data_IF_680821534651
#
_entry.id   IF_680821534651
#
_cell.length_a   1.000
_cell.length_b   1.000
_cell.length_c   1.000
_cell.angle_alpha   90.00
_cell.angle_beta   90.00
_cell.angle_gamma   90.00
#
_symmetry.space_group_name_H-M   'P 1'
#
loop_
_entity.id
_entity.type
_entity.pdbx_description
1 polymer ?
#
# COMPACT_ATOMS: atom_id res chain seq x y z
N UNK A 1 3.37 11.51 -27.33
CA UNK A 1 2.61 10.83 -27.81
C UNK A 1 1.72 10.58 -26.14
N UNK A 2 0.86 11.40 -25.50
CA UNK A 2 0.96 11.17 -24.17
C UNK A 2 -0.15 11.24 -23.51
N UNK A 3 -1.21 11.37 -24.14
CA UNK A 3 -3.31 11.54 -24.06
C UNK A 3 -3.52 10.03 -24.34
N UNK A 4 -3.61 8.65 -24.39
CA UNK A 4 -3.91 8.23 -24.13
C UNK A 4 -4.50 6.92 -23.06
N UNK A 5 -3.28 6.86 -22.51
CA UNK A 5 -3.02 5.94 -21.00
C UNK A 5 -3.90 6.64 -19.92
N UNK A 6 -3.85 7.97 -19.93
CA UNK A 6 -4.89 8.52 -18.84
C UNK A 6 -6.23 7.96 -18.98
N UNK A 7 -7.12 8.03 -19.73
CA UNK A 7 -8.41 8.31 -20.17
C UNK A 7 -8.54 6.32 -20.04
N UNK A 8 -7.85 5.43 -20.58
CA UNK A 8 -8.28 4.03 -20.16
C UNK A 8 -8.19 3.87 -18.69
N UNK A 9 -6.78 3.97 -17.64
CA UNK A 9 -6.84 3.77 -16.36
C UNK A 9 -8.08 4.87 -15.47
N UNK A 10 -8.66 5.67 -16.18
CA UNK A 10 -10.00 6.63 -15.04
C UNK A 10 -11.31 5.52 -15.59
N UNK A 11 -11.28 4.99 -16.64
CA UNK A 11 -12.88 4.33 -17.05
C UNK A 11 -12.76 2.74 -16.36
N UNK A 12 -11.68 2.24 -16.53
CA UNK A 12 -11.07 0.88 -15.37
C UNK A 12 -11.79 0.85 -14.04
N UNK A 13 -11.44 1.57 -12.91
CA UNK A 13 -11.78 2.21 -11.84
C UNK A 13 -13.24 2.44 -11.46
N UNK A 14 -13.76 3.02 -12.40
CA UNK A 14 -15.35 3.49 -12.27
C UNK A 14 -16.04 2.33 -12.59
N UNK A 15 -15.72 1.43 -13.56
CA UNK A 15 -16.41 -0.01 -14.13
C UNK A 15 -15.64 -0.78 -12.79
N UNK A 16 -14.90 -0.96 -11.92
CA UNK A 16 -14.79 -1.54 -10.87
C UNK A 16 -15.35 -1.56 -10.08
N UNK A 17 -15.38 -0.27 -8.87
CA UNK A 17 -16.26 0.64 -7.95
C UNK A 17 -18.43 -0.23 -8.15
N UNK A 18 -18.21 0.32 -9.67
CA UNK A 18 -20.42 -0.13 -9.80
C UNK A 18 -20.04 -1.51 -9.94
N UNK A 19 -18.99 -2.73 -10.74
CA UNK A 19 -18.91 -4.01 -10.19
C UNK A 19 -19.30 -3.86 -8.71
N UNK A 20 -18.46 -3.80 -7.82
CA UNK A 20 -18.54 -4.22 -6.27
C UNK A 20 -19.21 -3.47 -5.46
N UNK A 21 -20.25 -2.43 -6.25
CA UNK A 21 -21.64 -1.58 -5.60
C UNK A 21 -22.85 -3.00 -5.98
N UNK A 22 -23.13 -3.08 -7.08
CA UNK A 22 -24.17 -4.26 -7.44
C UNK A 22 -23.92 -5.54 -6.94
N UNK A 23 -22.81 -6.22 -6.41
CA UNK A 23 -21.87 -7.60 -5.60
C UNK A 23 -22.76 -7.32 -4.27
N UNK A 24 -22.43 -6.05 -3.10
CA UNK A 24 -22.60 -5.80 -2.26
C UNK A 24 -24.25 -6.12 -2.25
N UNK A 25 -24.87 -5.13 -3.24
CA UNK A 25 -26.43 -4.98 -2.70
C UNK A 25 -27.37 -6.35 -3.29
N UNK A 26 -26.48 -7.33 -4.31
CA UNK A 26 -27.25 -8.51 -4.54
C UNK A 26 -26.75 -9.39 -3.63
N UNK A 27 -25.23 -9.25 -2.86
CA UNK A 27 -25.01 -10.17 -2.04
C UNK A 27 -25.95 -9.96 -0.56
N UNK A 28 -26.13 -8.72 -0.58
CA UNK A 28 -27.59 -8.09 0.57
C UNK A 28 -28.82 -8.90 0.58
N UNK A 29 -29.13 -8.82 -0.64
CA UNK A 29 -30.35 -9.35 -0.92
C UNK A 29 -30.75 -10.66 -1.05
N UNK A 30 -29.91 -11.57 -1.29
CA UNK A 30 -29.38 -12.98 -1.12
C UNK A 30 -29.54 -13.52 0.33
N UNK A 31 -28.72 -12.34 1.66
CA UNK A 31 -28.93 -12.87 2.71
C UNK A 31 -29.81 -12.84 3.46
N UNK A 32 -30.66 -11.93 2.61
CA UNK A 32 -31.96 -11.80 3.79
C UNK A 32 -32.79 -13.64 3.46
N UNK A 33 -32.34 -13.95 2.58
CA UNK A 33 -32.66 -15.18 2.80
C UNK A 33 -32.14 -16.35 3.98
N UNK A 34 -31.33 -15.67 5.06
CA UNK A 34 -31.18 -16.29 6.28
C UNK A 34 -32.27 -16.90 6.84
N UNK A 35 -33.33 -15.93 6.75
CA UNK A 35 -34.65 -15.86 7.66
C UNK A 35 -35.18 -17.48 7.39
N UNK A 36 -35.13 -18.00 6.22
CA UNK A 36 -36.01 -19.38 5.88
C UNK A 36 -34.67 -20.52 5.79
N UNK A 37 -35.48 -21.29 6.79
CA UNK A 37 -34.83 -22.57 6.86
C UNK A 37 -34.41 -23.43 6.19
N UNK A 38 -35.17 -23.63 4.59
CA UNK A 38 -34.99 -24.27 3.28
C UNK A 38 -33.77 -23.84 2.39
N UNK A 39 -33.84 -22.11 2.79
CA UNK A 39 -32.87 -21.41 2.08
C UNK A 39 -31.27 -20.79 2.54
N UNK A 40 -31.58 -21.43 3.85
CA UNK A 40 -30.13 -20.55 4.63
C UNK A 40 -29.11 -20.61 4.23
N UNK A 41 -28.42 -22.02 3.58
CA UNK A 41 -27.25 -22.27 2.57
C UNK A 41 -27.26 -20.87 1.53
N UNK A 42 -27.98 -20.67 0.97
CA UNK A 42 -28.17 -19.08 -0.09
C UNK A 42 -28.18 -18.11 1.02
N UNK A 43 -28.30 -17.88 1.86
CA UNK A 43 -28.27 -16.63 2.53
C UNK A 43 -27.27 -16.46 3.48
N UNK A 44 -26.36 -17.76 3.56
CA UNK A 44 -24.63 -17.53 3.84
C UNK A 44 -24.01 -17.60 2.82
N UNK A 45 -24.62 -17.79 1.65
CA UNK A 45 -23.53 -16.99 0.37
C UNK A 45 -23.13 -15.80 -0.16
N UNK A 46 -25.07 -15.05 0.21
CA UNK A 46 -25.17 -13.41 -0.01
C UNK A 46 -24.25 -12.97 0.83
N UNK A 47 -23.83 -13.11 2.22
CA UNK A 47 -23.02 -12.51 3.10
C UNK A 47 -21.84 -12.66 2.70
N UNK A 48 -21.34 -13.88 2.40
CA UNK A 48 -20.04 -13.76 1.01
C UNK A 48 -19.46 -12.85 0.18
N UNK A 49 -20.55 -12.95 -0.64
CA UNK A 49 -20.88 -12.15 -1.59
C UNK A 49 -20.47 -10.82 -1.61
N UNK A 50 -21.49 -10.32 -0.35
CA UNK A 50 -21.40 -8.30 0.23
C UNK A 50 -20.09 -8.65 0.92
N UNK A 51 -19.40 -9.80 1.06
CA UNK A 51 -17.97 -9.18 2.14
C UNK A 51 -17.18 -9.25 0.76
N UNK A 52 -16.99 -9.85 -0.51
CA UNK A 52 -16.07 -9.90 -1.10
C UNK A 52 -16.18 -8.63 -2.33
N UNK A 53 -17.85 -8.14 -2.46
CA UNK A 53 -17.64 -6.85 -3.00
C UNK A 53 -17.52 -5.84 -2.39
N UNK A 54 -17.49 -6.03 -0.59
CA UNK A 54 -17.00 -4.76 0.30
C UNK A 54 -15.43 -4.75 -0.26
N UNK A 55 -14.53 -6.15 0.11
CA UNK A 55 -13.18 -5.65 -0.37
C UNK A 55 -12.68 -4.96 -1.34
N UNK A 56 -13.60 -5.83 -2.70
CA UNK A 56 -13.11 -5.31 -3.63
C UNK A 56 -13.45 -3.39 -3.81
N UNK A 57 -14.62 -3.30 -3.47
CA UNK A 57 -14.99 -1.77 -3.05
C UNK A 57 -13.61 -0.61 -2.15
N UNK A 58 -13.24 -1.69 -1.64
CA UNK A 58 -12.42 -0.62 -0.38
C UNK A 58 -10.95 -0.53 -1.03
N UNK A 59 -10.82 -2.19 -1.66
CA UNK A 59 -9.15 -1.72 -2.57
C UNK A 59 -9.54 -1.02 -3.84
N UNK A 60 -10.91 -0.73 -4.31
CA UNK A 60 -10.55 0.52 -5.90
C UNK A 60 -10.90 1.77 -5.10
N UNK A 61 -10.60 2.01 -4.20
CA UNK A 61 -10.84 3.03 -3.08
C UNK A 61 -10.10 3.01 -2.27
N UNK A 62 -8.60 2.70 -1.97
CA UNK A 62 -7.40 2.76 -1.40
C UNK A 62 -6.40 3.39 -1.93
N UNK A 63 -6.24 4.06 -1.14
CA UNK A 63 -5.85 5.91 -1.29
C UNK A 63 -4.37 5.19 -2.69
N UNK A 64 -4.37 5.87 -3.49
CA UNK A 64 -3.34 6.20 -4.17
C UNK A 64 -2.32 7.10 -4.00
N UNK A 65 -0.82 6.81 -4.20
CA UNK A 65 0.30 7.86 -4.08
C UNK A 65 0.02 9.03 -4.86
N UNK A 66 -0.58 10.04 -4.36
CA UNK A 66 -1.11 11.40 -5.08
C UNK A 66 0.52 12.20 -5.34
N UNK A 67 0.69 12.38 -6.12
CA UNK A 67 1.83 12.77 -6.70
C UNK A 67 1.62 14.67 -6.11
N UNK A 68 0.49 14.74 -5.44
CA UNK A 68 0.69 16.29 -4.69
C UNK A 68 1.45 16.22 -3.98
N UNK A 69 2.58 15.32 -3.64
CA UNK A 69 3.61 15.65 -2.83
C UNK A 69 5.33 15.85 -3.45
N UNK A 70 5.19 15.30 -4.59
CA UNK A 70 6.30 15.51 -5.16
C UNK A 70 6.44 17.25 -5.69
N UNK A 71 6.89 18.18 -4.55
CA UNK A 71 7.21 19.38 -4.67
C UNK A 71 8.93 19.20 -5.44
N UNK A 72 8.49 19.99 -6.80
CA UNK A 72 10.30 20.68 -7.41
C UNK A 72 10.69 19.23 -8.03
N UNK A 73 10.71 18.49 -9.12
CA UNK A 73 11.86 17.99 -9.51
C UNK A 73 13.56 18.15 -9.54
N UNK A 74 13.64 19.32 -8.62
CA UNK A 74 14.81 20.16 -8.17
C UNK A 74 14.81 19.71 -6.94
N UNK A 75 14.28 19.80 -6.16
CA UNK A 75 13.76 20.42 -4.36
C UNK A 75 12.62 18.96 -3.92
N UNK A 76 12.70 18.17 -4.22
CA UNK A 76 12.15 16.75 -3.00
C UNK A 76 11.61 17.53 -1.03
N UNK A 77 10.75 17.15 -1.20
CA UNK A 77 10.38 17.38 0.15
C UNK A 77 9.77 15.94 0.50
N UNK A 78 10.87 15.05 0.48
CA UNK A 78 10.44 13.55 1.20
C UNK A 78 9.67 13.27 2.36
N UNK A 79 9.64 14.74 3.56
CA UNK A 79 8.99 14.56 4.46
C UNK A 79 7.47 15.01 4.21
N UNK A 80 7.39 15.84 3.32
CA UNK A 80 5.78 16.50 2.70
C UNK A 80 5.59 14.48 2.31
N UNK A 81 6.37 14.33 1.19
CA UNK A 81 5.43 12.62 0.61
C UNK A 81 5.45 11.74 1.82
N UNK A 82 6.00 11.39 2.90
CA UNK A 82 5.92 10.71 3.87
C UNK A 82 4.36 11.09 4.40
N UNK A 83 4.23 12.59 5.02
CA UNK A 83 3.03 13.34 5.53
C UNK A 83 1.84 12.85 5.07
N UNK A 84 1.92 13.11 3.17
CA UNK A 84 0.49 12.60 2.70
C UNK A 84 0.25 11.31 2.60
N UNK A 85 1.61 10.42 2.56
CA UNK A 85 1.03 9.21 2.97
C UNK A 85 0.48 9.12 3.79
N UNK A 86 0.94 8.91 5.13
CA UNK A 86 0.37 9.13 6.55
C UNK A 86 -1.03 9.80 6.75
N UNK A 87 -1.70 10.48 6.11
CA UNK A 87 -2.91 11.41 6.38
C UNK A 87 -3.68 10.64 5.11
N UNK A 88 -3.95 9.78 3.76
CA UNK A 88 -4.42 9.61 2.83
C UNK A 88 -4.76 8.05 3.97
N UNK A 89 -3.57 6.97 4.40
CA UNK A 89 -3.97 6.00 5.04
C UNK A 89 -4.71 6.54 6.55
N UNK A 90 -4.61 7.41 7.32
CA UNK A 90 -5.69 7.51 8.22
C UNK A 90 -7.05 8.43 7.81
N UNK A 91 -6.84 8.98 6.48
CA UNK A 91 -8.07 9.35 5.69
C UNK A 91 -9.02 7.91 5.93
N UNK A 92 -7.94 6.97 5.08
CA UNK A 92 -9.19 5.59 4.55
C UNK A 92 -9.62 5.05 5.74
N UNK A 93 -8.54 4.74 6.72
CA UNK A 93 -8.68 4.18 7.89
C UNK A 93 -10.06 4.98 8.60
N UNK A 94 -10.19 6.17 8.40
CA UNK A 94 -11.27 6.97 9.21
C UNK A 94 -12.50 6.19 8.79
N UNK A 95 -12.49 6.68 6.94
CA UNK A 95 -13.65 5.95 6.21
C UNK A 95 -13.85 4.40 6.68
N UNK A 96 -13.04 3.39 6.81
CA UNK A 96 -13.29 2.15 7.25
C UNK A 96 -14.42 1.84 8.57
N UNK A 97 -13.68 2.94 9.64
CA UNK A 97 -14.05 3.06 10.54
C UNK A 97 -15.75 3.65 10.89
N UNK A 98 -16.03 4.50 10.21
CA UNK A 98 -17.42 5.33 9.82
C UNK A 98 -18.18 4.24 9.66
N UNK A 99 -17.83 3.51 8.35
CA UNK A 99 -18.78 1.99 7.32
C UNK A 99 -19.13 0.86 8.69
N UNK A 100 -17.82 0.68 9.36
CA UNK A 100 -18.17 -0.50 10.39
C UNK A 100 -19.01 -0.12 11.25
N UNK A 101 -19.19 1.47 11.95
CA UNK A 101 -19.90 2.21 12.94
C UNK A 101 -21.06 2.13 12.66
N UNK A 102 -21.30 2.79 11.22
CA UNK A 102 -22.70 2.88 11.26
C UNK A 102 -23.68 1.54 10.31
N UNK A 103 -22.93 0.44 10.08
CA UNK A 103 -23.07 -0.68 10.21
C UNK A 103 -23.72 -1.51 11.59
N UNK A 104 -23.09 -0.96 12.77
CA UNK A 104 -23.54 -1.48 13.90
C UNK A 104 -24.17 -0.85 14.56
N UNK A 105 -24.30 0.80 14.41
CA UNK A 105 -25.26 1.25 14.66
C UNK A 105 -26.89 1.59 13.95
N UNK A 106 -26.49 0.89 12.86
CA UNK A 106 -27.57 0.77 12.30
C UNK A 106 -28.60 -0.93 12.90
N UNK A 107 -27.99 -1.54 12.96
CA UNK A 107 -28.31 -2.70 13.79
C UNK A 107 -28.83 -2.67 14.79
N UNK A 108 -27.77 -1.66 15.86
CA UNK A 108 -28.72 -1.97 17.47
C UNK A 108 -30.02 -0.75 17.03
N UNK A 109 -29.84 0.52 16.83
CA UNK A 109 -31.15 1.19 16.51
C UNK A 109 -32.35 0.43 15.97
N UNK A 110 -32.09 -0.29 14.81
CA UNK A 110 -33.40 -0.34 14.51
C UNK A 110 -33.99 -1.75 14.72
N UNK A 111 -33.17 -2.53 15.56
CA UNK A 111 -33.84 -3.66 15.85
C UNK A 111 -34.45 -4.53 15.22
N UNK A 112 -34.12 -4.87 14.14
CA UNK A 112 -35.01 -5.61 13.27
C UNK A 112 -33.94 -6.35 12.70
N UNK A 113 -34.52 -7.77 12.47
CA UNK A 113 -33.99 -8.71 11.83
C UNK A 113 -33.33 -8.58 10.49
N UNK A 114 -33.75 -8.05 9.86
CA UNK A 114 -33.37 -7.54 8.60
C UNK A 114 -31.92 -7.16 8.37
N UNK A 115 -31.26 -6.70 9.30
CA UNK A 115 -30.02 -5.62 9.22
C UNK A 115 -28.86 -6.95 10.06
N UNK A 116 -29.48 -8.16 10.49
CA UNK A 116 -28.32 -9.38 10.68
C UNK A 116 -27.08 -9.39 9.70
N UNK A 117 -27.49 -9.22 8.55
CA UNK A 117 -26.63 -9.53 7.30
C UNK A 117 -25.48 -8.21 7.56
N UNK A 118 -25.65 -7.29 8.15
CA UNK A 118 -24.57 -6.06 7.63
C UNK A 118 -23.84 -6.44 9.36
N UNK A 119 -23.64 -6.98 10.05
CA UNK A 119 -23.04 -7.36 11.39
C UNK A 119 -21.86 -8.29 10.66
N UNK A 120 -21.73 -9.07 10.32
CA UNK A 120 -20.48 -9.97 9.30
C UNK A 120 -19.81 -8.68 8.04
N UNK A 121 -20.60 -7.70 8.11
CA UNK A 121 -19.61 -6.89 6.70
C UNK A 121 -19.03 -5.37 8.09
N UNK A 122 -19.62 -5.25 8.70
CA UNK A 122 -19.18 -3.89 9.55
C UNK A 122 -17.89 -4.81 10.57
N UNK A 123 -17.98 -6.11 10.55
CA UNK A 123 -16.92 -7.15 11.36
C UNK A 123 -15.19 -6.93 10.04
N UNK A 124 -16.07 -7.53 9.03
CA UNK A 124 -14.65 -7.54 7.59
C UNK A 124 -14.21 -6.23 7.33
N UNK A 125 -15.19 -5.04 7.58
CA UNK A 125 -14.71 -3.79 7.66
C UNK A 125 -13.63 -3.12 8.46
N UNK A 126 -14.01 -3.52 9.76
CA UNK A 126 -13.09 -3.32 11.46
C UNK A 126 -11.51 -3.88 11.21
N UNK A 127 -11.95 -5.35 10.37
CA UNK A 127 -10.63 -6.49 11.02
C UNK A 127 -9.90 -6.08 9.60
N UNK A 128 -10.29 -5.80 8.37
CA UNK A 128 -9.56 -5.41 7.26
C UNK A 128 -9.18 -3.82 7.07
N UNK A 129 -9.75 -3.25 7.29
CA UNK A 129 -9.70 -1.30 7.84
C UNK A 129 -8.25 -1.55 9.15
N UNK A 130 -8.25 -2.06 10.36
CA UNK A 130 -7.14 -2.10 10.78
C UNK A 130 -6.22 -3.13 10.18
N UNK A 131 -6.07 -4.21 9.67
CA UNK A 131 -5.00 -5.18 9.30
C UNK A 131 -3.78 -4.35 8.12
N UNK A 132 -4.71 -3.36 7.09
CA UNK A 132 -4.18 -2.94 5.86
C UNK A 132 -3.59 -1.95 6.85
N UNK A 133 -4.26 -0.64 7.72
CA UNK A 133 -3.53 0.68 7.86
C UNK A 133 -2.37 0.36 8.85
N UNK A 134 -2.82 -0.95 10.04
CA UNK A 134 -1.29 -1.21 10.60
C UNK A 134 -0.08 -1.83 9.49
N UNK A 135 -0.25 -2.43 9.03
CA UNK A 135 0.78 -2.26 7.95
C UNK A 135 1.37 -1.52 7.08
N UNK A 136 0.20 -0.26 6.63
CA UNK A 136 0.69 0.50 5.73
C UNK A 136 1.62 1.74 6.50
N UNK A 137 0.75 1.92 8.03
CA UNK A 137 1.36 2.47 8.86
C UNK A 137 2.53 2.17 9.49
N UNK A 138 3.02 0.74 9.76
CA UNK A 138 4.35 0.43 9.70
C UNK A 138 4.97 0.71 9.01
N UNK A 139 5.08 0.52 8.02
CA UNK A 139 5.79 0.84 6.44
C UNK A 139 6.34 2.39 6.17
N UNK A 140 5.02 2.95 6.37
CA UNK A 140 5.20 3.97 6.51
C UNK A 140 6.34 4.94 7.36
N UNK A 141 6.03 4.60 8.65
CA UNK A 141 7.07 5.10 10.30
C UNK A 141 8.41 4.24 9.39
N UNK A 142 8.72 3.39 8.64
CA UNK A 142 10.30 2.73 8.80
C UNK A 142 10.41 3.85 7.37
N UNK A 143 9.46 4.78 6.35
CA UNK A 143 9.87 5.35 5.61
C UNK A 143 10.19 6.13 6.54
N UNK A 144 9.60 6.92 6.98
CA UNK A 144 9.67 8.09 7.91
C UNK A 144 11.12 8.46 8.40
N UNK A 145 11.30 7.36 9.08
CA UNK A 145 12.79 6.85 9.88
C UNK A 145 14.15 6.74 8.89
N UNK A 146 14.08 6.40 7.67
CA UNK A 146 14.89 6.55 7.24
C UNK A 146 15.44 7.51 6.34
N UNK A 147 14.15 8.64 5.97
CA UNK A 147 14.49 9.91 5.09
C UNK A 147 14.91 11.02 6.38
N UNK A 148 14.20 10.58 7.59
CA UNK A 148 15.20 11.43 8.87
C UNK A 148 16.62 11.28 8.88
N UNK A 149 17.35 9.63 9.09
CA UNK A 149 18.46 9.31 9.05
C UNK A 149 19.80 9.76 7.78
N UNK A 150 18.98 9.82 6.53
CA UNK A 150 19.03 9.92 5.79
C UNK A 150 19.09 11.40 4.66
N UNK A 151 20.13 11.51 4.07
CA UNK A 151 19.99 12.62 3.29
C UNK A 151 19.83 11.81 1.52
N UNK A 152 18.22 12.33 1.11
CA UNK A 152 17.80 12.03 -0.15
C UNK A 152 19.14 12.47 -1.30
N UNK A 153 19.46 11.41 -1.76
CA UNK A 153 20.64 11.42 -3.31
C UNK A 153 19.62 10.89 -4.49
N UNK A 154 20.01 12.03 -5.71
CA UNK A 154 19.20 11.56 -6.95
C UNK A 154 20.29 10.51 -7.67
N UNK A 155 19.61 8.92 -7.54
CA UNK A 155 19.86 7.80 -8.06
C UNK A 155 19.32 7.23 -9.37
N UNK A 156 19.94 6.99 -10.50
CA UNK A 156 19.03 6.00 -11.57
C UNK A 156 18.49 5.00 -11.28
N UNK A 157 17.09 4.95 -11.58
CA UNK A 157 16.41 4.07 -10.74
C UNK A 157 16.01 3.17 -12.09
N UNK A 158 15.88 1.86 -11.65
CA UNK A 158 15.66 0.83 -12.85
C UNK A 158 14.37 0.07 -12.17
N UNK A 159 13.16 -0.02 -12.59
CA UNK A 159 12.18 -0.66 -11.91
C UNK A 159 12.46 -2.38 -12.79
N UNK A 160 12.10 -3.29 -11.93
CA UNK A 160 12.37 -4.62 -12.07
C UNK A 160 11.10 -5.22 -11.77
N UNK A 161 11.01 -6.81 -12.43
CA UNK A 161 10.08 -7.45 -11.96
C UNK A 161 9.05 -7.50 -10.54
N UNK A 162 8.03 -7.72 -10.75
CA UNK A 162 7.23 -7.35 -9.48
C UNK A 162 7.03 -8.98 -9.06
N UNK A 163 6.99 -9.28 -7.98
CA UNK A 163 7.04 -10.70 -7.35
C UNK A 163 5.69 -10.67 -7.13
N UNK A 164 4.57 -11.82 -7.69
CA UNK A 164 3.55 -12.27 -7.62
C UNK A 164 2.68 -11.47 -6.02
N UNK A 165 3.66 -11.26 -5.12
CA UNK A 165 3.23 -11.24 -3.84
C UNK A 165 3.05 -9.42 -3.83
N UNK A 166 3.62 -8.87 -4.26
CA UNK A 166 3.41 -7.35 -4.43
C UNK A 166 5.07 -6.80 -3.67
N UNK A 167 5.71 -8.00 -3.65
CA UNK A 167 7.44 -7.29 -3.44
C UNK A 167 7.47 -7.13 -4.63
N UNK A 168 8.40 -5.83 -4.77
CA UNK A 168 8.76 -4.55 -5.68
C UNK A 168 10.77 -5.48 -6.02
N UNK A 169 10.68 -5.51 -7.14
CA UNK A 169 12.53 -5.50 -7.43
C UNK A 169 12.69 -4.58 -8.17
N UNK A 170 13.85 -3.54 -7.48
CA UNK A 170 14.48 -2.43 -8.24
C UNK A 170 15.90 -2.77 -8.20
N UNK A 171 16.48 -1.48 -8.86
CA UNK A 171 18.13 -1.55 -9.44
C UNK A 171 18.19 -0.13 -8.85
N UNK A 172 19.34 0.61 -8.15
CA UNK A 172 19.35 1.65 -7.65
C UNK A 172 20.87 1.97 -8.46
N UNK A 173 21.09 2.95 -9.54
CA UNK A 173 22.08 2.81 -10.17
C UNK A 173 21.99 2.01 -11.64
N UNK A 174 23.37 2.28 -12.57
CA UNK A 174 23.41 2.20 -13.88
C UNK A 174 23.09 0.88 -14.23
N UNK A 175 22.73 0.24 -15.49
CA UNK A 175 22.64 -1.13 -15.63
C UNK A 175 23.72 -1.87 -15.81
N UNK A 176 24.69 -0.70 -16.46
CA UNK A 176 26.17 -1.72 -16.57
C UNK A 176 26.94 -2.02 -16.04
N UNK A 177 26.73 -1.13 -14.37
CA UNK A 177 27.80 -0.99 -13.69
C UNK A 177 28.31 -2.09 -12.89
N UNK A 178 27.20 -2.91 -12.28
CA UNK A 178 27.11 -4.44 -11.83
C UNK A 178 27.38 -4.37 -10.13
N UNK A 179 27.63 -3.39 -10.44
CA UNK A 179 27.91 -3.01 -8.79
C UNK A 179 26.55 -2.53 -7.73
N UNK A 180 25.64 -2.32 -8.36
CA UNK A 180 24.27 -1.35 -7.63
C UNK A 180 23.75 -2.68 -7.41
N UNK A 181 23.25 -3.06 -5.88
CA UNK A 181 22.80 -4.23 -5.41
C UNK A 181 20.95 -3.98 -5.79
N UNK A 182 20.35 -5.30 -6.00
CA UNK A 182 18.80 -5.53 -6.75
C UNK A 182 18.21 -5.29 -5.22
N UNK A 183 17.44 -4.04 -4.93
CA UNK A 183 16.70 -4.17 -3.70
C UNK A 183 15.23 -4.38 -4.08
N UNK A 184 15.13 -5.81 -2.95
CA UNK A 184 13.41 -5.75 -2.69
C UNK A 184 12.54 -4.75 -2.05
N UNK A 185 11.65 -4.28 -2.63
CA UNK A 185 10.90 -2.35 -1.88
C UNK A 185 9.53 -3.21 -1.70
N UNK A 186 9.30 -2.53 -0.60
CA UNK A 186 7.44 -2.23 -0.09
C UNK A 186 6.83 -1.21 -0.70
N UNK A 187 5.88 -0.84 -1.08
CA UNK A 187 4.66 0.63 -0.94
C UNK A 187 4.18 0.21 0.44
N UNK A 188 3.97 1.33 1.10
CA UNK A 188 3.48 1.67 2.23
C UNK A 188 2.06 1.55 1.81
N UNK A 189 1.64 1.63 1.12
CA UNK A 189 -0.06 1.78 0.69
C UNK A 189 -0.28 0.95 -0.16
N UNK A 190 0.74 -0.44 -0.01
CA UNK A 190 0.83 -1.33 -0.81
C UNK A 190 -0.25 -1.81 -1.97
N UNK A 191 0.60 -1.18 -3.03
CA UNK A 191 0.27 -1.20 -4.45
C UNK A 191 0.93 -2.09 -4.97
N UNK A 192 0.32 -2.94 -6.17
CA UNK A 192 1.00 -4.00 -6.92
C UNK A 192 1.31 -3.79 -8.18
N UNK A 193 1.73 -2.25 -8.54
CA UNK A 193 2.22 -1.59 -10.21
C UNK A 193 2.96 -0.81 -9.86
N UNK A 194 4.13 -1.06 -10.43
CA UNK A 194 4.33 0.79 -10.78
C UNK A 194 3.31 1.65 -11.34
N UNK A 195 3.52 3.10 -10.98
CA UNK A 195 3.23 4.09 -11.49
C UNK A 195 3.47 4.43 -12.98
N UNK A 196 2.18 4.42 -13.78
CA UNK A 196 2.68 4.88 -15.45
C UNK A 196 3.86 6.04 -15.78
N UNK A 197 4.52 5.89 -16.97
CA UNK A 197 5.75 6.59 -17.29
C UNK A 197 6.88 6.52 -16.17
N UNK A 198 7.82 5.60 -16.89
CA UNK A 198 8.75 4.61 -16.77
C UNK A 198 9.35 5.96 -16.07
N UNK A 199 10.31 5.50 -14.90
CA UNK A 199 10.84 6.83 -14.62
C UNK A 199 12.50 6.17 -14.51
N UNK A 200 13.16 7.14 -15.42
CA UNK A 200 14.77 6.70 -14.90
C UNK A 200 15.92 7.18 -13.78
N UNK A 201 15.07 7.63 -12.92
CA UNK A 201 15.67 8.21 -11.79
C UNK A 201 14.76 8.37 -10.80
N UNK A 202 15.22 8.12 -9.25
CA UNK A 202 14.32 8.13 -8.25
C UNK A 202 15.33 9.03 -7.14
N UNK A 203 14.77 9.51 -6.09
CA UNK A 203 15.33 9.98 -4.70
C UNK A 203 15.29 8.51 -3.83
N UNK A 204 16.64 8.74 -3.71
CA UNK A 204 16.90 8.08 -2.24
C UNK A 204 17.62 8.57 -1.18
N UNK A 205 16.77 7.85 -0.43
CA UNK A 205 17.65 7.94 1.38
C UNK A 205 18.08 6.65 1.66
N UNK A 206 18.97 6.79 2.42
CA UNK A 206 19.67 4.99 2.61
C UNK A 206 20.89 4.76 2.52
N UNK A 207 21.00 3.61 2.40
CA UNK A 207 22.52 2.78 2.17
C UNK A 207 22.39 1.77 1.35
N UNK A 208 23.57 1.24 0.87
CA UNK A 208 23.43 0.26 -0.58
C UNK A 208 23.13 -1.05 0.30
N UNK A 209 24.27 -1.25 1.39
CA UNK A 209 24.16 -2.12 1.96
C UNK A 209 23.59 -2.47 3.01
N UNK A 210 22.57 -1.61 3.85
CA UNK A 210 21.30 -1.42 4.72
C UNK A 210 19.66 -1.76 4.55
N UNK A 211 19.85 -0.94 2.81
CA UNK A 211 18.53 -0.46 2.03
C UNK A 211 18.29 0.97 2.77
N UNK A 212 17.34 1.61 2.48
CA UNK A 212 16.25 3.02 2.46
C UNK A 212 15.22 3.44 2.05
N UNK A 213 14.91 4.55 1.60
CA UNK A 213 13.57 4.59 0.78
C UNK A 213 13.77 5.10 -0.43
N UNK A 214 12.95 4.85 -1.49
CA UNK A 214 12.73 5.36 -2.54
C UNK A 214 11.81 6.18 -2.82
N UNK A 215 12.13 7.32 -2.93
CA UNK A 215 10.69 8.23 -3.61
C UNK A 215 10.84 8.40 -5.02
N UNK A 216 9.97 8.00 -5.41
CA UNK A 216 9.54 8.21 -7.23
C UNK A 216 8.86 9.76 -7.22
N UNK A 217 9.83 10.46 -8.06
CA UNK A 217 9.46 11.79 -8.56
C UNK A 217 8.26 12.54 -8.89
N UNK A 218 7.50 11.72 -9.88
CA UNK A 218 6.40 12.21 -10.52
C UNK A 218 5.47 11.43 -9.58
N UNK A 219 5.49 10.13 -9.50
CA UNK A 219 4.14 9.84 -8.34
C UNK A 219 4.37 9.95 -7.22
N UNK A 220 5.30 10.95 -6.47
CA UNK A 220 5.72 10.82 -4.73
C UNK A 220 5.28 9.79 -4.30
N UNK A 221 5.48 8.00 -5.21
CA UNK A 221 4.99 7.22 -4.52
C UNK A 221 6.60 6.65 -3.23
N UNK A 222 6.53 6.28 -2.12
CA UNK A 222 7.35 6.09 -1.63
C UNK A 222 7.62 4.04 -1.53
N UNK A 223 8.88 3.94 -1.47
CA UNK A 223 9.15 2.27 -1.39
C UNK A 223 10.33 2.41 -0.12
N UNK A 224 10.09 1.60 0.55
CA UNK A 224 10.82 1.17 1.78
C UNK A 224 11.66 -0.16 0.73
N UNK A 225 13.00 -0.16 0.58
CA UNK A 225 13.63 -1.10 -0.01
C UNK A 225 14.51 -1.06 0.59
N UNK A 226 15.28 -2.61 0.70
CA UNK A 226 16.61 -3.65 1.29
C UNK A 226 17.51 -4.40 -0.08
N UNK A 227 18.40 -4.97 0.28
CA UNK A 227 18.86 -5.51 -0.68
C UNK A 227 18.34 -7.13 -1.07
N UNK A 228 17.91 -7.55 -1.88
CA UNK A 228 17.28 -8.50 -2.05
C UNK A 228 17.81 -10.13 -1.13
N UNK A 229 18.91 -10.20 -1.57
CA UNK A 229 20.11 -10.93 -1.24
C UNK A 229 20.63 -9.96 0.00
N UNK A 230 20.37 -9.92 1.24
CA UNK A 230 20.73 -9.55 2.37
C UNK A 230 21.67 -10.25 3.14
N UNK A 231 21.67 -11.92 2.67
CA UNK A 231 23.09 -12.49 3.23
C UNK A 231 24.44 -12.27 2.49
N UNK A 232 24.49 -11.95 0.91
CA UNK A 232 25.38 -11.25 0.20
C UNK A 232 26.06 -10.20 0.62
N UNK A 233 25.11 -9.32 0.60
CA UNK A 233 25.13 -7.82 1.46
C UNK A 233 26.17 -7.75 3.08
N UNK A 234 26.50 -8.79 3.43
CA UNK A 234 26.56 -9.14 5.22
C UNK A 234 28.23 -8.29 5.02
N UNK A 235 29.31 -8.52 3.65
CA UNK A 235 31.03 -8.31 3.79
C UNK A 235 30.56 -6.68 3.67
N UNK A 236 29.88 -5.79 3.17
CA UNK A 236 29.95 -4.37 3.08
C UNK A 236 28.82 -4.06 3.89
N UNK A 237 27.87 -4.67 5.08
CA UNK A 237 27.93 -4.25 6.39
C UNK A 237 28.96 -4.25 7.23
N UNK A 238 29.92 -5.57 7.41
CA UNK A 238 30.75 -5.45 8.04
C UNK A 238 31.34 -4.40 8.00
N UNK A 239 31.67 -3.85 7.05
CA UNK A 239 33.28 -3.12 5.92
C UNK A 239 32.20 -1.46 6.55
N UNK A 240 31.09 -1.53 6.61
CA UNK A 240 30.38 -0.24 6.41
C UNK A 240 31.04 0.56 8.34
N UNK A 241 31.62 1.56 7.88
CA UNK A 241 32.63 2.25 8.89
C UNK A 241 31.02 2.82 10.16
N UNK A 242 31.31 2.95 11.29
CA UNK A 242 30.38 3.23 12.72
C UNK A 242 29.71 4.07 12.54
N UNK A 243 29.89 5.50 11.37
CA UNK A 243 29.07 6.75 10.96
C UNK A 243 27.56 5.99 10.26
N UNK A 244 27.87 4.95 9.25
CA UNK A 244 27.04 4.19 8.29
C UNK A 244 25.74 3.41 9.05
N UNK A 245 26.75 2.90 10.00
CA UNK A 245 26.02 1.81 10.55
C UNK A 245 25.32 2.43 11.97
N UNK A 246 25.44 3.42 12.81
CA UNK A 246 24.75 4.07 13.43
C UNK A 246 23.07 5.01 12.71
N UNK A 247 23.98 5.63 11.43
CA UNK A 247 22.73 6.14 10.72
C UNK A 247 21.69 4.85 10.40
N UNK A 248 22.51 3.68 10.02
CA UNK A 248 21.24 2.48 9.83
C UNK A 248 20.36 1.91 10.80
N UNK A 249 21.55 2.07 12.27
CA UNK A 249 20.69 2.14 13.74
C UNK A 249 19.16 2.90 13.45
N UNK A 250 19.48 4.68 13.49
CA UNK A 250 18.36 5.36 13.72
C UNK A 250 17.38 5.25 12.21
N UNK A 251 17.55 4.60 11.46
CA UNK A 251 16.51 4.11 10.33
C UNK A 251 16.28 3.21 10.78
N UNK A 252 16.58 2.24 11.41
CA UNK A 252 16.04 0.69 11.98
C UNK A 252 16.26 -0.21 10.46
N UNK A 253 17.50 -0.18 10.07
CA UNK A 253 17.67 -0.79 8.68
C UNK A 253 18.42 -1.97 9.07
N UNK A 254 19.39 -1.89 10.48
CA UNK A 254 20.11 -3.25 10.63
C UNK A 254 19.59 -4.63 10.68
N UNK A 255 18.34 -4.45 10.48
CA UNK A 255 17.70 -5.94 10.38
C UNK A 255 17.34 -5.95 8.92
N UNK A 256 16.98 -6.95 8.10
CA UNK A 256 15.96 -7.35 7.20
C UNK A 256 14.43 -6.98 7.52
N UNK A 257 13.83 -6.35 7.26
CA UNK A 257 12.28 -6.91 7.39
C UNK A 257 11.77 -8.08 6.96
N UNK A 258 11.36 -9.20 7.76
CA UNK A 258 10.91 -10.22 7.53
C UNK A 258 9.82 -10.26 6.57
N UNK A 259 9.09 -9.49 6.22
CA UNK A 259 7.89 -9.10 5.20
C UNK A 259 8.27 -8.61 3.80
N UNK A 260 9.98 -8.61 3.62
CA UNK A 260 10.34 -7.89 2.47
C UNK A 260 11.02 -9.32 1.31
#
# INVERSE_FOLDING_TARGET
>A
MTGQSLTSATTSRRSGIGKALVAIVFGYALALLLKNDSVFFLGLLGVFVMAGGYIALSLATYPKASGRGASDVHRPDPHAAVKAHYTAILCWFAAQAAVAAAGLAAAAVLGTTYLFPLMPLSIVAAVMGLAWTSTGMYWTWKCARAVRAFQPVVRPFVPLNLSGSGKRSLRLGDVGSGASPIMAGMDPLLHNRWPAGGEDWAWFAGDDAFGGVVMLPHSGMLIFAQPKEWQKTGPDREAAGPERTEQARQAALLKRAKKL
#
